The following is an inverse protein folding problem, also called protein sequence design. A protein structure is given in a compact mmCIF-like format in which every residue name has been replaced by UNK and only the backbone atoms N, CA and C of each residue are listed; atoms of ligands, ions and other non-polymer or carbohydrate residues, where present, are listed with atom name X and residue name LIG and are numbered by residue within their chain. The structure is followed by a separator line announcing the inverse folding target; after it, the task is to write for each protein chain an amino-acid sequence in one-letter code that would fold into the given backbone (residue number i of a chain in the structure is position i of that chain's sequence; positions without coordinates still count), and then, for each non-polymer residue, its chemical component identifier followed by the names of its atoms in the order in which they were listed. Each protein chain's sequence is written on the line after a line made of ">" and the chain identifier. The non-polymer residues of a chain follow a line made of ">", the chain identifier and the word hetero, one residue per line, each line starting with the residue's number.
data_IF_434470945494
#
_entry.id   IF_434470945494
#
_cell.length_a   1.000
_cell.length_b   1.000
_cell.length_c   1.000
_cell.angle_alpha   90.00
_cell.angle_beta   90.00
_cell.angle_gamma   90.00
#
_symmetry.space_group_name_H-M   'P 1'
#
loop_
_entity.id
_entity.type
_entity.pdbx_description
1 polymer ?
#
# COMPACT_ATOMS: atom_id res chain seq x y z
N UNK A 1 25.66 -4.59 11.52
CA UNK A 1 24.48 -6.13 11.23
C UNK A 1 23.49 -5.14 10.08
N UNK A 2 23.48 -5.81 9.08
CA UNK A 2 22.50 -5.14 7.67
C UNK A 2 21.19 -5.14 8.12
N UNK A 3 20.14 -4.06 8.70
CA UNK A 3 19.17 -3.93 8.77
C UNK A 3 18.23 -3.70 7.65
N UNK A 4 18.01 -5.35 7.45
CA UNK A 4 17.06 -5.33 6.20
C UNK A 4 15.89 -4.56 6.45
N UNK A 5 15.68 -3.80 5.36
CA UNK A 5 14.39 -3.14 5.14
C UNK A 5 12.94 -4.21 5.28
N UNK A 6 11.82 -4.19 5.75
CA UNK A 6 10.70 -5.15 5.97
C UNK A 6 10.41 -5.07 4.41
N UNK A 7 10.25 -6.68 4.48
CA UNK A 7 10.34 -7.23 3.40
C UNK A 7 8.08 -6.87 2.96
N UNK A 8 7.94 -5.79 2.33
CA UNK A 8 7.16 -5.72 1.98
C UNK A 8 6.38 -6.67 1.01
N UNK A 9 6.26 -7.56 0.75
CA UNK A 9 5.94 -9.01 -0.01
C UNK A 9 5.35 -9.71 0.46
N UNK A 10 4.88 -9.47 1.87
CA UNK A 10 3.37 -9.88 2.86
C UNK A 10 2.15 -9.01 2.20
N UNK A 11 2.13 -8.72 0.69
CA UNK A 11 0.74 -9.22 0.23
C UNK A 11 0.47 -9.96 0.18
N UNK A 12 -1.06 -10.51 0.64
CA UNK A 12 -1.39 -12.08 0.53
C UNK A 12 -2.01 -11.58 -1.06
N UNK A 13 -0.92 -12.64 -1.73
CA UNK A 13 -1.55 -12.94 -3.08
C UNK A 13 -2.89 -12.84 -3.71
N UNK A 14 -3.58 -12.63 -4.15
CA UNK A 14 -5.03 -12.92 -4.83
C UNK A 14 -4.95 -14.24 -5.60
N UNK A 15 -3.50 -14.73 -5.42
CA UNK A 15 -3.34 -16.18 -6.04
C UNK A 15 -3.72 -17.44 -5.04
N UNK A 16 -4.17 -17.06 -3.87
CA UNK A 16 -5.14 -18.19 -3.42
C UNK A 16 -6.50 -18.63 -4.04
N UNK A 17 -6.37 -17.89 -4.99
CA UNK A 17 -7.90 -18.83 -4.99
C UNK A 17 -7.86 -19.24 -6.44
N UNK A 18 -6.54 -19.73 -6.77
CA UNK A 18 -6.20 -20.11 -8.07
C UNK A 18 -6.07 -21.80 -7.98
N UNK A 19 -5.84 -22.41 -6.63
CA UNK A 19 -6.09 -23.72 -6.28
C UNK A 19 -8.00 -24.06 -6.29
N UNK A 20 -8.69 -23.47 -6.49
CA UNK A 20 -10.02 -23.80 -7.22
C UNK A 20 -10.24 -23.88 -8.84
N UNK A 21 -9.84 -23.60 -9.43
CA UNK A 21 -9.90 -23.47 -10.86
C UNK A 21 -9.12 -24.78 -11.79
N UNK A 22 -8.44 -25.60 -10.60
CA UNK A 22 -8.16 -26.95 -11.51
C UNK A 22 -9.19 -28.07 -11.43
N UNK A 23 -10.18 -28.02 -11.02
CA UNK A 23 -11.42 -29.21 -10.45
C UNK A 23 -11.95 -29.06 -11.60
N UNK A 24 -11.88 -28.01 -12.38
CA UNK A 24 -12.81 -28.13 -14.16
C UNK A 24 -12.60 -28.88 -15.01
N UNK A 25 -11.36 -29.27 -15.41
CA UNK A 25 -11.12 -30.05 -16.48
C UNK A 25 -11.30 -31.79 -16.89
N UNK A 26 -11.79 -32.31 -15.41
CA UNK A 26 -11.85 -33.69 -15.58
C UNK A 26 -13.50 -34.39 -15.40
N UNK A 27 -13.90 -33.78 -15.95
CA UNK A 27 -15.33 -34.04 -16.52
C UNK A 27 -15.87 -34.26 -17.98
N UNK A 28 -15.22 -34.73 -18.72
CA UNK A 28 -15.37 -34.68 -20.21
C UNK A 28 -15.51 -36.54 -20.84
N UNK A 29 -15.81 -37.05 -19.49
CA UNK A 29 -15.50 -39.16 -19.99
C UNK A 29 -16.37 -39.54 -18.94
N UNK A 30 -17.81 -39.73 -19.38
CA UNK A 30 -18.54 -40.97 -18.63
C UNK A 30 -19.83 -40.51 -18.94
N UNK A 31 -20.56 -41.06 -20.25
CA UNK A 31 -21.73 -42.36 -20.09
C UNK A 31 -23.33 -41.47 -20.17
N UNK A 32 -23.80 -41.84 -21.25
CA UNK A 32 -25.05 -41.32 -21.71
C UNK A 32 -26.07 -41.96 -21.60
N UNK A 33 -27.10 -41.05 -20.31
CA UNK A 33 -28.27 -41.62 -20.05
C UNK A 33 -29.47 -40.14 -20.72
N UNK A 34 -30.01 -40.48 -21.51
CA UNK A 34 -30.61 -39.47 -22.20
C UNK A 34 -31.45 -38.57 -21.70
N UNK A 35 -32.31 -38.64 -20.46
CA UNK A 35 -32.77 -37.79 -19.85
C UNK A 35 -32.26 -36.96 -18.76
N UNK A 36 -30.97 -37.36 -18.58
CA UNK A 36 -30.20 -36.94 -17.46
C UNK A 36 -28.86 -35.51 -17.94
N UNK A 37 -29.03 -35.61 -19.74
CA UNK A 37 -27.87 -35.31 -20.81
C UNK A 37 -28.32 -33.72 -20.53
N UNK A 38 -29.72 -33.39 -20.97
CA UNK A 38 -29.91 -32.05 -21.41
C UNK A 38 -29.67 -31.04 -19.77
N UNK A 39 -30.19 -31.62 -18.52
CA UNK A 39 -29.91 -31.09 -16.79
C UNK A 39 -27.81 -30.86 -16.81
N UNK A 40 -27.72 -32.11 -17.21
CA UNK A 40 -26.20 -32.06 -16.88
C UNK A 40 -25.61 -30.83 -17.81
N UNK A 41 -25.68 -30.48 -19.24
CA UNK A 41 -25.46 -29.83 -20.21
C UNK A 41 -25.72 -28.29 -19.85
N UNK A 42 -26.75 -28.10 -19.63
CA UNK A 42 -27.32 -26.97 -18.74
C UNK A 42 -26.79 -26.37 -17.54
N UNK A 43 -26.19 -27.05 -16.66
CA UNK A 43 -25.47 -26.73 -15.31
C UNK A 43 -23.82 -26.68 -15.99
N UNK A 44 -23.38 -27.27 -17.04
CA UNK A 44 -22.42 -27.00 -17.46
C UNK A 44 -22.35 -25.73 -18.28
N UNK A 45 -23.05 -25.55 -18.96
CA UNK A 45 -23.07 -24.27 -19.46
C UNK A 45 -23.79 -23.33 -18.47
N UNK A 46 -23.95 -23.32 -17.56
CA UNK A 46 -24.37 -21.97 -16.28
C UNK A 46 -22.89 -21.61 -15.68
N UNK A 47 -22.13 -23.25 -15.45
CA UNK A 47 -20.86 -23.10 -15.09
C UNK A 47 -20.21 -22.52 -15.31
N UNK A 48 -19.49 -22.80 -16.47
CA UNK A 48 -19.09 -22.25 -17.77
C UNK A 48 -19.27 -20.43 -17.71
N UNK A 49 -20.74 -20.11 -17.84
CA UNK A 49 -20.87 -18.35 -17.78
C UNK A 49 -20.46 -18.00 -16.42
N UNK A 50 -21.09 -18.64 -15.56
CA UNK A 50 -20.62 -18.25 -14.18
C UNK A 50 -19.00 -18.06 -14.09
N UNK A 51 -18.14 -18.76 -14.45
CA UNK A 51 -16.52 -18.65 -13.88
C UNK A 51 -16.08 -17.30 -15.16
N UNK A 52 -17.02 -17.50 -16.22
CA UNK A 52 -16.76 -16.02 -17.26
C UNK A 52 -16.83 -14.91 -16.61
N UNK A 53 -18.35 -15.03 -15.73
CA UNK A 53 -18.41 -14.03 -15.08
C UNK A 53 -17.62 -13.26 -14.16
N UNK A 54 -17.32 -13.89 -13.23
CA UNK A 54 -16.63 -13.89 -11.74
C UNK A 54 -15.03 -13.52 -12.88
N UNK A 55 -14.56 -13.95 -13.81
CA UNK A 55 -13.00 -13.55 -14.27
C UNK A 55 -13.17 -12.11 -14.67
N UNK A 56 -14.57 -11.68 -15.40
CA UNK A 56 -14.53 -10.62 -15.73
C UNK A 56 -14.71 -9.91 -14.26
N UNK A 57 -15.12 -10.30 -13.37
CA UNK A 57 -15.70 -9.15 -12.34
C UNK A 57 -14.36 -9.15 -11.20
N UNK A 58 -13.37 -9.83 -11.40
CA UNK A 58 -12.07 -10.21 -10.50
C UNK A 58 -11.34 -9.39 -11.26
N UNK A 59 -11.08 -9.19 -12.48
CA UNK A 59 -10.33 -8.36 -13.56
C UNK A 59 -10.59 -7.11 -13.64
N UNK A 60 -11.89 -6.81 -13.21
CA UNK A 60 -12.60 -5.66 -12.92
C UNK A 60 -12.09 -4.80 -11.93
N UNK A 61 -12.22 -5.66 -10.37
CA UNK A 61 -11.78 -5.24 -9.41
C UNK A 61 -10.26 -5.00 -9.35
N UNK A 62 -9.62 -5.57 -10.05
CA UNK A 62 -8.55 -5.44 -10.10
C UNK A 62 -7.78 -4.17 -10.81
N UNK A 63 -8.52 -3.98 -11.51
CA UNK A 63 -8.03 -2.45 -12.18
C UNK A 63 -8.84 -1.46 -11.61
N UNK A 64 -9.78 -1.56 -10.40
CA UNK A 64 -9.93 -0.61 -10.21
C UNK A 64 -9.19 -0.40 -8.79
N UNK A 65 -8.31 -1.42 -8.22
CA UNK A 65 -7.82 -1.58 -7.05
C UNK A 65 -6.71 -0.30 -7.59
N UNK A 66 -5.54 -0.84 -8.35
CA UNK A 66 -4.66 -0.29 -8.76
C UNK A 66 -4.60 1.40 -9.66
N UNK A 67 -5.74 1.10 -10.00
CA UNK A 67 -6.33 2.72 -10.51
C UNK A 67 -6.29 3.69 -9.15
N UNK A 68 -7.54 3.27 -8.13
CA UNK A 68 -7.18 4.28 -7.00
C UNK A 68 -6.04 3.61 -5.96
N UNK A 69 -5.30 3.10 -5.83
CA UNK A 69 -3.89 3.17 -5.54
C UNK A 69 -3.06 4.08 -5.71
N UNK A 70 -2.86 4.22 -7.11
CA UNK A 70 -2.24 4.97 -7.84
C UNK A 70 -2.56 6.77 -7.57
N UNK A 71 -4.06 6.39 -7.91
CA UNK A 71 -4.40 7.84 -7.56
C UNK A 71 -4.14 8.24 -5.70
N UNK A 72 -4.49 7.53 -5.45
CA UNK A 72 -3.99 7.81 -4.01
C UNK A 72 -2.72 8.66 -3.44
N UNK A 73 -1.62 7.43 -3.65
CA UNK A 73 -0.22 7.76 -4.15
C UNK A 73 0.14 9.26 -4.04
N UNK A 74 -0.43 9.50 -5.19
CA UNK A 74 0.23 11.00 -6.21
C UNK A 74 -1.22 12.15 -5.42
N UNK A 75 -1.98 11.45 -5.15
CA UNK A 75 -2.70 12.76 -4.93
C UNK A 75 -2.27 13.58 -3.20
N UNK A 76 -1.27 13.49 -2.62
CA UNK A 76 -0.70 14.77 -1.93
C UNK A 76 -1.28 14.93 -0.28
N UNK A 77 -2.94 14.31 -0.17
CA UNK A 77 -3.27 14.46 1.22
C UNK A 77 -3.72 13.16 1.64
N UNK A 78 -2.44 12.76 2.73
CA UNK A 78 -2.77 11.74 3.97
C UNK A 78 -3.45 11.76 4.57
N UNK A 79 -4.37 12.15 5.05
CA UNK A 79 -5.22 12.71 6.23
C UNK A 79 -6.73 12.45 5.86
N UNK A 80 -7.24 12.21 4.36
CA UNK A 80 -8.23 11.59 3.96
C UNK A 80 -8.41 10.46 3.10
N UNK A 81 -7.45 9.46 3.33
CA UNK A 81 -7.20 8.42 2.24
C UNK A 81 -8.06 7.37 2.39
N UNK A 82 -8.44 6.99 4.05
CA UNK A 82 -9.56 5.96 3.94
C UNK A 82 -11.04 6.40 3.28
N UNK A 83 -11.45 8.01 3.67
CA UNK A 83 -12.75 8.29 3.57
C UNK A 83 -12.91 8.29 1.40
N UNK A 84 -11.65 8.77 0.88
CA UNK A 84 -11.79 8.85 -0.78
C UNK A 84 -11.65 7.15 -1.16
N UNK A 85 -10.91 6.22 -0.30
CA UNK A 85 -11.23 4.43 -0.42
C UNK A 85 -12.30 4.58 -0.46
N UNK A 86 -13.13 4.45 0.66
CA UNK A 86 -14.05 4.13 0.96
C UNK A 86 -15.05 4.73 -0.29
N UNK A 87 -15.30 5.93 -0.40
CA UNK A 87 -16.14 6.91 -1.62
C UNK A 87 -16.00 6.22 -3.00
N UNK A 88 -14.44 5.94 -3.29
CA UNK A 88 -14.15 5.07 -4.83
C UNK A 88 -14.97 3.76 -4.53
N UNK A 89 -14.54 2.85 -3.10
CA UNK A 89 -15.99 1.20 -3.53
C UNK A 89 -16.79 1.69 -3.72
N UNK A 90 -17.41 2.61 -3.37
CA UNK A 90 -19.46 2.55 -3.31
C UNK A 90 -19.55 3.22 -4.72
N UNK A 91 -18.54 4.50 -5.10
CA UNK A 91 -19.02 5.35 -6.31
C UNK A 91 -18.21 4.66 -7.49
N UNK A 92 -17.51 4.38 -7.47
CA UNK A 92 -16.63 3.48 -8.68
C UNK A 92 -16.62 2.21 -9.33
N UNK A 93 -16.11 1.66 -8.49
CA UNK A 93 -16.35 0.19 -8.37
C UNK A 93 -17.41 -0.52 -9.27
N UNK A 94 -18.52 -0.49 -8.93
CA UNK A 94 -19.71 -0.36 -9.71
C UNK A 94 -19.68 -0.70 -11.34
N UNK A 95 -18.81 0.55 -11.76
CA UNK A 95 -18.50 0.42 -13.15
C UNK A 95 -17.96 -0.31 -13.51
N UNK A 96 -17.09 -1.13 -12.28
CA UNK A 96 -15.87 -1.72 -13.27
C UNK A 96 -16.25 -3.41 -13.35
N UNK A 97 -17.86 -3.77 -12.75
CA UNK A 97 -18.27 -4.93 -12.65
C UNK A 97 -19.03 -5.10 -14.18
N UNK A 98 -19.13 -6.59 -14.37
CA UNK A 98 -20.45 -6.84 -15.30
C UNK A 98 -21.84 -6.54 -14.74
N UNK A 99 -22.74 -5.46 -16.21
CA UNK A 99 -23.82 -5.10 -15.60
C UNK A 99 -24.64 -6.41 -15.44
N UNK A 100 -24.29 -7.31 -15.98
CA UNK A 100 -25.47 -8.50 -15.60
C UNK A 100 -24.57 -9.75 -14.79
N UNK A 101 -24.56 -9.80 -13.85
CA UNK A 101 -24.40 -11.48 -12.95
C UNK A 101 -25.04 -11.78 -12.51
N UNK A 102 -25.11 -13.72 -12.51
CA UNK A 102 -25.90 -14.43 -11.53
C UNK A 102 -25.73 -14.27 -10.14
N UNK A 103 -26.48 -14.93 -9.59
CA UNK A 103 -26.76 -14.98 -8.18
C UNK A 103 -25.12 -15.66 -7.67
N UNK A 104 -24.62 -16.79 -7.55
CA UNK A 104 -23.96 -17.38 -6.76
C UNK A 104 -22.60 -16.41 -7.72
N UNK A 105 -22.34 -15.34 -8.91
CA UNK A 105 -21.23 -14.40 -8.82
C UNK A 105 -21.52 -13.54 -8.32
N UNK A 106 -22.71 -12.82 -7.84
CA UNK A 106 -22.81 -11.85 -6.90
C UNK A 106 -22.24 -11.63 -5.73
N UNK A 107 -22.82 -12.80 -4.81
CA UNK A 107 -22.50 -13.53 -3.68
C UNK A 107 -20.77 -13.37 -3.79
N UNK A 108 -19.82 -14.01 -4.68
CA UNK A 108 -18.35 -13.98 -4.65
C UNK A 108 -17.93 -13.05 -4.73
N UNK A 109 -18.60 -11.82 -5.73
CA UNK A 109 -18.37 -10.59 -5.74
C UNK A 109 -18.26 -9.89 -4.08
N UNK A 110 -19.16 -10.01 -3.95
CA UNK A 110 -19.83 -9.17 -2.13
C UNK A 110 -18.40 -9.74 -1.26
N UNK A 111 -18.61 -11.35 -1.26
CA UNK A 111 -17.44 -11.57 -0.37
C UNK A 111 -15.68 -10.64 -0.60
N UNK A 112 -15.37 -10.70 -2.54
CA UNK A 112 -14.26 -10.14 -2.48
C UNK A 112 -14.51 -8.52 -2.43
N UNK A 113 -15.64 -7.88 -2.55
CA UNK A 113 -15.68 -6.69 -1.91
C UNK A 113 -15.00 -6.60 -1.14
N UNK A 114 -15.57 -6.83 0.32
CA UNK A 114 -15.30 -7.26 1.73
C UNK A 114 -13.98 -7.35 2.15
N UNK A 115 -13.10 -7.92 1.39
CA UNK A 115 -11.59 -8.53 1.07
C UNK A 115 -11.29 -7.18 0.72
N UNK A 116 -11.41 -6.64 -0.11
CA UNK A 116 -10.88 -5.61 -1.09
C UNK A 116 -10.89 -4.20 -0.39
N UNK A 117 -12.14 -3.60 0.90
CA UNK A 117 -12.06 -2.78 1.44
C UNK A 117 -11.10 -3.03 2.87
N UNK A 118 -11.11 -4.27 3.23
CA UNK A 118 -9.70 -4.54 4.32
C UNK A 118 -8.78 -4.70 3.86
N UNK A 119 -8.62 -5.02 3.07
CA UNK A 119 -6.92 -4.91 2.27
C UNK A 119 -6.58 -3.67 1.77
N UNK A 120 -7.10 -2.78 1.51
CA UNK A 120 -7.36 -1.41 1.02
C UNK A 120 -7.05 -1.00 2.51
N UNK A 121 -7.99 -0.73 3.47
CA UNK A 121 -7.43 -0.09 4.64
C UNK A 121 -6.55 -0.34 5.32
N UNK A 122 -6.01 -1.42 5.87
CA UNK A 122 -4.81 -1.63 6.17
C UNK A 122 -3.37 -1.12 5.06
N UNK A 123 -3.78 -1.49 4.25
CA UNK A 123 -2.64 -0.53 2.79
C UNK A 123 -2.61 1.11 3.19
N UNK A 124 -3.65 1.40 3.50
CA UNK A 124 -3.73 2.72 3.43
C UNK A 124 -3.71 3.30 5.47
N UNK A 125 -3.52 2.89 6.24
CA UNK A 125 -3.04 2.59 7.30
C UNK A 125 -1.53 2.67 7.04
N UNK A 126 -0.94 1.73 6.69
CA UNK A 126 0.57 2.04 6.23
C UNK A 126 1.24 3.29 5.72
N UNK A 127 0.11 3.55 4.69
CA UNK A 127 0.93 4.66 3.30
C UNK A 127 0.11 5.77 4.66
N UNK A 128 -0.60 6.04 5.05
CA UNK A 128 -0.33 6.99 6.04
C UNK A 128 0.45 7.27 6.97
N UNK A 129 0.93 6.43 7.87
CA UNK A 129 2.17 6.10 8.98
C UNK A 129 3.70 6.01 8.20
N UNK A 130 3.64 5.93 6.77
CA UNK A 130 5.08 6.17 6.08
C UNK A 130 4.58 7.69 5.73
N UNK A 131 3.98 8.06 5.38
CA UNK A 131 3.57 9.89 5.42
C UNK A 131 4.23 10.34 6.59
N UNK A 132 3.29 9.95 7.61
CA UNK A 132 3.99 11.04 9.10
C UNK A 132 5.33 10.94 9.62
N UNK A 133 5.68 9.57 9.61
CA UNK A 133 7.36 9.31 9.60
C UNK A 133 8.49 10.13 8.41
N UNK A 134 7.93 10.59 7.40
CA UNK A 134 8.38 11.19 6.51
C UNK A 134 8.36 12.74 6.78
N UNK A 135 7.19 12.46 7.20
CA UNK A 135 6.96 14.73 7.91
C UNK A 135 7.85 14.84 9.10
N UNK A 136 7.84 13.51 10.30
CA UNK A 136 8.60 13.96 11.16
C UNK A 136 10.21 13.87 11.24
N UNK A 137 10.52 13.16 10.33
CA UNK A 137 11.57 13.00 9.66
C UNK A 137 12.72 14.09 9.07
N UNK A 138 11.49 15.05 8.07
CA UNK A 138 11.99 16.36 7.73
C UNK A 138 11.98 17.25 8.61
N UNK A 139 10.66 17.33 9.64
CA UNK A 139 10.79 18.23 10.69
C UNK A 139 12.26 18.16 11.75
N UNK A 140 12.60 16.85 12.03
CA UNK A 140 14.00 16.98 12.85
C UNK A 140 15.24 17.48 11.80
N UNK A 141 14.61 16.92 10.43
CA UNK A 141 16.19 17.12 9.90
C UNK A 141 16.35 18.79 9.87
N UNK A 142 14.98 19.78 9.20
CA UNK A 142 15.20 20.84 9.34
C UNK A 142 15.70 21.59 10.88
N UNK A 143 15.06 20.76 11.90
CA UNK A 143 15.32 21.24 13.38
C UNK A 143 16.92 21.11 13.63
N UNK A 144 17.70 20.21 13.22
CA UNK A 144 19.17 19.72 12.95
C UNK A 144 19.74 21.04 12.12
N UNK A 145 19.63 21.06 11.21
CA UNK A 145 19.73 22.37 10.20
C UNK A 145 19.98 23.66 10.51
N UNK A 146 19.01 24.06 11.20
CA UNK A 146 19.08 25.57 11.53
C UNK A 146 19.60 25.68 13.27
N UNK A 147 19.85 24.44 13.95
CA UNK A 147 20.60 24.99 15.07
C UNK A 147 21.95 24.67 14.53
N UNK A 148 22.53 24.01 13.65
CA UNK A 148 23.65 24.16 12.81
C UNK A 148 24.16 25.16 12.64
N UNK A 149 23.36 26.12 11.35
CA UNK A 149 23.18 27.54 11.00
C UNK A 149 23.49 28.33 11.90
N UNK A 150 22.75 28.51 13.22
CA UNK A 150 22.61 29.03 14.73
C UNK A 150 24.21 29.25 15.30
N UNK A 151 24.56 28.52 15.08
CA UNK A 151 25.64 28.18 15.25
C UNK A 151 25.59 26.98 17.03
N UNK A 152 24.77 26.61 17.24
CA UNK A 152 24.21 25.67 18.11
C UNK A 152 24.44 24.38 18.18
N UNK A 153 25.92 24.32 18.53
CA UNK A 153 26.51 22.56 17.97
C UNK A 153 25.77 21.63 19.44
N UNK A 154 25.89 22.54 20.41
CA UNK A 154 24.71 21.64 21.73
C UNK A 154 23.47 21.08 21.12
N UNK A 155 22.51 22.10 20.62
CA UNK A 155 21.44 21.87 20.46
C UNK A 155 21.50 20.90 18.75
N UNK A 156 22.23 20.91 18.00
CA UNK A 156 22.71 20.40 16.78
C UNK A 156 22.96 18.60 17.39
N UNK A 157 23.51 18.32 18.41
CA UNK A 157 24.11 17.03 18.49
C UNK A 157 22.69 16.22 19.07
N UNK A 158 21.89 17.27 20.45
CA UNK A 158 21.27 16.69 21.11
C UNK A 158 19.79 16.14 20.16
N UNK A 159 19.92 17.16 19.01
CA UNK A 159 18.57 16.73 18.27
C UNK A 159 19.06 15.67 17.38
N UNK A 160 20.14 15.63 16.82
CA UNK A 160 20.70 14.02 16.11
C UNK A 160 20.66 13.31 17.08
N UNK A 161 20.86 12.86 18.45
CA UNK A 161 20.56 12.17 19.70
C UNK A 161 19.59 11.65 19.49
N UNK A 162 18.55 12.25 19.50
CA UNK A 162 16.87 12.12 19.51
C UNK A 162 16.36 11.25 18.33
N UNK A 163 16.97 11.68 16.99
CA UNK A 163 16.53 10.97 16.27
C UNK A 163 17.21 9.40 15.57
N UNK A 164 18.45 9.20 16.70
CA UNK A 164 18.95 8.12 16.31
C UNK A 164 17.99 7.02 16.40
N UNK A 165 18.65 6.03 15.66
CA UNK A 165 17.10 4.81 15.71
C UNK A 165 16.07 4.69 15.07
N UNK A 166 15.73 6.41 15.06
CA UNK A 166 14.75 6.38 14.44
C UNK A 166 14.33 6.46 13.10
N UNK A 167 15.10 7.66 12.49
CA UNK A 167 15.45 8.71 11.48
C UNK A 167 16.90 8.15 10.75
N UNK A 168 17.50 8.19 11.46
CA UNK A 168 18.97 7.58 11.24
C UNK A 168 19.55 6.66 12.19
N UNK A 169 20.48 5.59 11.49
CA UNK A 169 21.38 4.99 12.45
C UNK A 169 22.11 5.45 13.70
N UNK A 170 22.55 4.86 14.61
CA UNK A 170 23.50 5.09 15.27
C UNK A 170 25.09 5.35 14.84
N UNK A 171 25.26 4.95 13.72
CA UNK A 171 26.73 5.25 13.33
C UNK A 171 26.69 6.32 12.22
N UNK A 172 25.08 6.72 11.91
CA UNK A 172 24.95 7.88 10.70
C UNK A 172 24.45 9.06 12.02
N UNK A 173 23.90 8.94 12.96
CA UNK A 173 24.15 10.11 13.91
C UNK A 173 25.56 10.49 14.58
N UNK A 174 26.04 9.74 14.82
CA UNK A 174 27.60 9.69 15.26
C UNK A 174 28.28 10.75 14.10
N UNK A 175 28.26 10.47 12.77
CA UNK A 175 28.82 11.26 11.60
C UNK A 175 27.89 12.67 11.73
N UNK A 176 27.21 13.01 11.81
CA UNK A 176 25.89 14.28 11.69
C UNK A 176 26.56 15.11 12.88
N UNK A 177 26.71 14.57 13.93
CA UNK A 177 27.35 15.34 14.79
C UNK A 177 28.30 16.08 15.06
N UNK A 178 29.44 15.16 14.43
CA UNK A 178 30.45 15.10 14.30
C UNK A 178 30.76 16.43 13.02
N UNK A 179 29.67 15.95 12.41
CA UNK A 179 29.67 17.45 11.18
C UNK A 179 28.75 18.54 11.62
N UNK A 180 27.98 18.47 12.27
CA UNK A 180 26.93 19.18 13.14
C UNK A 180 28.32 20.53 14.41
N UNK A 181 29.32 19.96 14.66
CA UNK A 181 30.31 20.74 15.59
C UNK A 181 31.11 21.49 14.56
N UNK A 182 31.93 20.97 13.90
CA UNK A 182 32.59 21.32 12.43
C UNK A 182 31.97 22.23 11.79
N UNK A 183 30.84 22.13 11.65
CA UNK A 183 29.91 23.65 10.68
C UNK A 183 29.37 24.61 11.84
N UNK A 184 28.97 24.40 13.19
CA UNK A 184 28.75 25.55 13.85
C UNK A 184 30.03 25.90 14.40
N UNK A 185 31.16 25.49 14.53
CA UNK A 185 32.44 26.16 14.86
C UNK A 185 32.73 27.66 13.37
N UNK A 186 32.58 26.71 12.47
CA UNK A 186 32.71 27.62 11.44
C UNK A 186 31.95 28.81 10.87
N UNK A 187 30.51 28.84 11.47
CA UNK A 187 29.43 29.61 11.43
C UNK A 187 29.57 31.21 12.61
N UNK A 188 29.94 30.19 13.88
CA UNK A 188 30.88 31.42 14.45
C UNK A 188 31.67 32.09 14.40
N UNK A 189 32.93 31.44 13.74
CA UNK A 189 34.13 31.85 12.86
C UNK A 189 33.82 33.52 12.32
N UNK A 190 32.80 32.35 11.38
CA UNK A 190 32.52 34.08 9.86
C UNK A 190 31.55 35.06 10.51
N UNK A 191 30.87 34.70 12.09
CA UNK A 191 30.36 35.98 12.66
C UNK A 191 31.10 36.67 13.67
N UNK A 192 32.14 36.34 14.16
CA UNK A 192 33.22 37.05 14.73
C UNK A 192 34.24 37.72 13.97
N UNK A 193 34.41 37.60 12.95
CA UNK A 193 35.30 37.92 12.07
C UNK A 193 35.08 39.25 11.43
N UNK A 194 33.69 39.86 11.28
CA UNK A 194 33.42 41.08 10.78
C UNK A 194 33.19 42.21 11.87
N UNK A 195 33.69 42.15 12.78
CA UNK A 195 33.86 43.19 14.00
C UNK A 195 35.37 43.57 14.65
N UNK A 196 36.56 43.49 13.27
CA UNK A 196 37.57 44.32 13.46
C UNK A 196 37.61 45.25 12.76
#
# INVERSE_FOLDING_TARGET
>A
MLHVAPDLSGVIPLNAFEAQAAGVRDLAAGVMDVSGVAGTALKGMQEVRDAGQWAQARDGMYRFEQGVKRELETGGDSEHLQERWKKALSERLPSYLPARMSGPVRERVAMARENLETAGSIYLQKMSHLGQLEEARRYWAGGVESAVEQGEAALAERRIKEGSGIFVTEEEASRRAEQAHSRAARSRAAEGGGRG
#
